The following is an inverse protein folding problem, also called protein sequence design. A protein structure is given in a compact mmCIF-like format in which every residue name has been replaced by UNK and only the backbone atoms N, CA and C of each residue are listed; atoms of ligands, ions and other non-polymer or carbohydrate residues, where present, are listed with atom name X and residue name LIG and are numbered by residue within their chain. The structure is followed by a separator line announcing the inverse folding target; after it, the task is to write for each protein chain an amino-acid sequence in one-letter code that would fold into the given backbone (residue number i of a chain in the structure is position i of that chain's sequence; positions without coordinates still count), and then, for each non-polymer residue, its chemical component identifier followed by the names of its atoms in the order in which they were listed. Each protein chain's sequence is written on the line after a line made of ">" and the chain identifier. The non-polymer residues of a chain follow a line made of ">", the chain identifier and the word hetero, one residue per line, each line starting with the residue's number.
data_IF_060331530156
#
_entry.id   IF_060331530156
#
_cell.length_a   1.000
_cell.length_b   1.000
_cell.length_c   1.000
_cell.angle_alpha   90.00
_cell.angle_beta   90.00
_cell.angle_gamma   90.00
#
_symmetry.space_group_name_H-M   'P 1'
#
loop_
_entity.id
_entity.type
_entity.pdbx_description
1 polymer ?
#
# COMPACT_ATOMS: atom_id res chain seq x y z
N UNK A 1 1.71 2.53 -64.87
CA UNK A 1 2.76 3.80 -64.78
C UNK A 1 2.48 4.78 -63.89
N UNK A 2 3.12 4.80 -62.56
CA UNK A 2 3.56 6.00 -62.23
C UNK A 2 3.98 5.73 -60.50
N UNK A 3 5.17 5.91 -60.53
CA UNK A 3 6.04 6.88 -59.96
C UNK A 3 6.69 7.14 -58.98
N UNK A 4 7.56 6.40 -58.13
CA UNK A 4 8.14 6.69 -57.37
C UNK A 4 8.11 7.99 -56.29
N UNK A 5 8.46 7.34 -54.90
CA UNK A 5 8.64 8.31 -53.59
C UNK A 5 9.73 9.70 -53.90
N UNK A 6 9.73 10.91 -53.11
CA UNK A 6 9.55 10.76 -51.22
C UNK A 6 8.64 11.84 -50.52
N UNK A 7 8.78 11.19 -49.64
CA UNK A 7 8.29 12.40 -48.55
C UNK A 7 9.46 13.48 -47.86
N UNK A 8 9.36 14.93 -48.22
CA UNK A 8 10.13 15.80 -47.80
C UNK A 8 10.32 15.73 -46.43
N UNK A 9 11.41 16.18 -46.21
CA UNK A 9 11.34 16.68 -44.80
C UNK A 9 11.15 18.75 -44.63
N UNK A 10 10.25 19.36 -43.39
CA UNK A 10 11.20 20.65 -43.15
C UNK A 10 9.65 21.21 -42.63
N UNK A 11 9.43 22.17 -41.81
CA UNK A 11 10.39 22.75 -40.97
C UNK A 11 10.14 23.04 -39.75
N UNK A 12 9.97 22.66 -38.57
CA UNK A 12 9.55 23.02 -36.85
C UNK A 12 10.75 23.34 -36.34
N UNK A 13 12.49 23.73 -36.66
CA UNK A 13 13.18 24.04 -36.03
C UNK A 13 13.55 25.50 -35.82
N UNK A 14 12.47 26.08 -34.88
CA UNK A 14 13.02 27.74 -34.32
C UNK A 14 13.76 27.37 -32.51
N UNK A 15 15.05 27.80 -32.87
CA UNK A 15 15.83 27.78 -31.73
C UNK A 15 15.42 28.28 -30.23
N UNK A 16 15.01 27.84 -29.36
CA UNK A 16 15.51 28.30 -28.12
C UNK A 16 16.87 27.20 -27.41
N UNK A 17 17.86 27.95 -27.31
CA UNK A 17 18.75 27.66 -26.89
C UNK A 17 18.97 27.92 -25.26
N UNK A 18 18.54 26.49 -24.96
CA UNK A 18 18.30 26.69 -23.61
C UNK A 18 19.36 25.79 -23.50
N UNK A 19 21.03 26.46 -22.64
CA UNK A 19 22.29 26.07 -22.18
C UNK A 19 22.30 24.40 -21.01
N UNK A 20 21.36 23.89 -20.83
CA UNK A 20 22.05 23.18 -20.30
C UNK A 20 23.66 22.24 -20.29
N UNK A 21 24.45 22.87 -19.50
CA UNK A 21 25.84 22.25 -19.10
C UNK A 21 25.38 20.67 -19.29
N UNK A 22 25.67 19.77 -19.71
CA UNK A 22 25.65 18.24 -19.80
C UNK A 22 26.45 17.81 -18.43
N UNK A 23 26.36 17.43 -17.11
CA UNK A 23 26.97 16.25 -16.25
C UNK A 23 27.14 15.41 -16.80
N UNK A 24 28.53 14.85 -17.26
CA UNK A 24 28.74 13.55 -17.55
C UNK A 24 28.16 12.33 -17.44
N UNK A 25 27.76 11.75 -18.83
CA UNK A 25 27.57 10.46 -18.69
C UNK A 25 27.92 9.06 -17.78
N UNK A 26 27.81 9.29 -16.59
CA UNK A 26 27.63 8.11 -15.48
C UNK A 26 26.64 6.85 -15.96
N UNK A 27 27.51 5.75 -15.87
CA UNK A 27 27.15 4.76 -15.92
C UNK A 27 25.40 4.82 -15.28
N UNK A 28 23.95 4.10 -15.65
CA UNK A 28 22.72 4.08 -14.88
C UNK A 28 22.99 3.49 -13.79
N UNK A 29 22.85 3.83 -12.45
CA UNK A 29 22.85 2.50 -11.78
C UNK A 29 21.49 1.22 -11.83
N UNK A 30 21.75 0.14 -12.05
CA UNK A 30 21.17 -0.78 -12.32
C UNK A 30 21.06 -1.08 -11.35
N UNK A 31 19.44 -1.80 -10.66
CA UNK A 31 19.20 -2.90 -9.90
C UNK A 31 18.02 -3.99 -10.08
N UNK A 32 18.03 -4.98 -9.82
CA UNK A 32 17.20 -5.84 -10.55
C UNK A 32 16.09 -5.33 -10.00
N UNK A 33 15.35 -5.42 -10.27
CA UNK A 33 13.38 -5.24 -10.22
C UNK A 33 12.27 -6.28 -10.57
N UNK A 34 11.71 -7.04 -9.34
CA UNK A 34 10.90 -7.85 -10.05
C UNK A 34 9.47 -7.19 -10.46
N UNK A 35 9.00 -7.81 -11.50
CA UNK A 35 7.73 -7.30 -11.90
C UNK A 35 6.64 -8.34 -11.83
N UNK A 36 5.57 -8.51 -10.82
CA UNK A 36 4.37 -9.56 -10.41
C UNK A 36 3.77 -9.77 -11.37
N UNK A 37 3.60 -11.06 -11.76
CA UNK A 37 2.39 -11.60 -12.72
C UNK A 37 1.48 -10.94 -12.36
N UNK A 38 1.06 -10.15 -13.84
CA UNK A 38 -0.44 -9.93 -13.94
C UNK A 38 -1.25 -11.27 -15.01
N UNK A 39 -3.06 -11.03 -15.29
CA UNK A 39 -3.36 -11.55 -16.31
C UNK A 39 -3.13 -11.49 -17.45
N UNK A 40 -2.26 -12.16 -18.06
CA UNK A 40 -2.02 -12.52 -19.50
C UNK A 40 -0.40 -11.82 -19.59
N UNK A 41 0.56 -11.51 -18.60
CA UNK A 41 1.72 -11.43 -18.52
C UNK A 41 2.62 -12.03 -17.23
N UNK A 42 3.08 -12.73 -17.38
CA UNK A 42 4.17 -13.75 -16.21
C UNK A 42 5.19 -12.67 -15.94
N UNK A 43 5.44 -12.97 -14.32
CA UNK A 43 6.34 -12.41 -13.69
C UNK A 43 7.56 -12.51 -14.04
N UNK A 44 8.42 -11.20 -14.47
CA UNK A 44 10.03 -11.39 -14.60
C UNK A 44 10.66 -10.21 -13.99
N UNK A 45 11.95 -10.37 -14.13
CA UNK A 45 13.19 -9.82 -13.48
C UNK A 45 13.31 -8.64 -14.24
N UNK A 46 13.29 -7.72 -14.36
CA UNK A 46 13.63 -6.18 -14.84
C UNK A 46 14.99 -5.04 -14.53
N UNK A 47 15.96 -4.97 -15.64
CA UNK A 47 16.86 -4.27 -14.89
C UNK A 47 16.03 -2.42 -15.33
N UNK A 48 16.42 -1.85 -14.36
CA UNK A 48 15.68 -0.28 -14.50
C UNK A 48 16.70 0.66 -14.56
N UNK A 49 16.72 1.54 -15.66
CA UNK A 49 17.11 3.12 -15.47
C UNK A 49 16.54 3.84 -14.49
N UNK A 50 17.15 4.57 -13.78
CA UNK A 50 16.84 5.85 -13.24
C UNK A 50 17.63 6.71 -13.45
N UNK A 51 16.37 8.05 -13.63
CA UNK A 51 17.26 9.32 -14.10
C UNK A 51 16.31 10.29 -13.78
N UNK A 52 16.84 11.46 -13.29
CA UNK A 52 16.43 12.68 -12.73
C UNK A 52 16.61 14.07 -13.10
N UNK A 53 16.26 14.94 -12.44
CA UNK A 53 16.39 16.81 -13.38
C UNK A 53 15.33 17.25 -12.65
N UNK A 54 15.82 18.84 -12.36
CA UNK A 54 14.80 19.73 -12.24
C UNK A 54 14.26 19.91 -13.58
N UNK A 55 12.52 20.60 -13.64
CA UNK A 55 12.23 20.56 -14.91
C UNK A 55 11.01 21.95 -14.41
N UNK A 56 10.50 22.69 -15.11
CA UNK A 56 9.83 24.14 -15.10
C UNK A 56 8.19 23.33 -15.93
N UNK A 57 7.31 23.72 -15.50
CA UNK A 57 5.77 23.56 -15.75
C UNK A 57 5.44 24.93 -15.97
N UNK A 58 5.48 25.08 -17.27
CA UNK A 58 4.18 26.37 -17.45
C UNK A 58 3.01 26.15 -17.44
N UNK A 59 2.26 26.88 -16.60
CA UNK A 59 0.89 27.52 -16.61
C UNK A 59 -0.03 27.03 -17.92
N UNK A 60 -0.75 25.99 -17.57
CA UNK A 60 -1.90 26.06 -18.68
C UNK A 60 -2.10 26.95 -19.51
N UNK A 61 -2.38 27.41 -20.87
CA UNK A 61 -2.80 28.49 -21.44
C UNK A 61 -4.89 28.57 -21.11
N UNK A 62 -5.36 27.34 -20.66
CA UNK A 62 -6.58 27.62 -20.47
C UNK A 62 -6.68 26.80 -19.17
N UNK A 63 -8.02 27.34 -18.68
CA UNK A 63 -8.48 27.19 -17.23
C UNK A 63 -7.55 26.72 -16.37
N UNK A 64 -6.74 27.46 -15.79
CA UNK A 64 -5.51 28.10 -15.02
C UNK A 64 -6.17 29.24 -14.34
N UNK A 65 -6.00 29.15 -13.10
CA UNK A 65 -6.26 30.04 -12.30
C UNK A 65 -5.26 31.34 -12.31
N UNK A 66 -5.37 32.41 -12.66
CA UNK A 66 -4.75 33.44 -13.06
C UNK A 66 -4.00 33.75 -11.46
N UNK A 67 -3.84 33.22 -10.68
CA UNK A 67 -3.18 33.79 -9.09
C UNK A 67 -2.38 32.92 -9.12
N UNK A 68 -2.46 31.76 -9.67
CA UNK A 68 -1.58 30.37 -9.87
C UNK A 68 -0.15 30.94 -10.48
N UNK A 69 0.95 30.49 -10.24
CA UNK A 69 2.32 30.87 -10.65
C UNK A 69 2.31 30.21 -12.61
N UNK A 70 3.02 31.37 -13.76
CA UNK A 70 3.10 31.42 -15.24
C UNK A 70 4.26 30.18 -14.89
N UNK A 71 4.84 29.57 -14.07
CA UNK A 71 5.89 28.90 -14.25
C UNK A 71 6.22 28.40 -12.66
N UNK A 72 6.41 26.62 -13.01
CA UNK A 72 6.74 26.25 -11.38
C UNK A 72 7.84 25.38 -11.62
N UNK A 73 8.61 25.67 -10.96
CA UNK A 73 10.22 24.25 -10.84
C UNK A 73 9.75 23.19 -9.97
N UNK A 74 9.85 21.53 -10.66
CA UNK A 74 9.98 20.99 -9.67
C UNK A 74 10.93 19.80 -10.37
N UNK A 75 10.67 18.72 -9.44
CA UNK A 75 12.03 17.51 -9.55
C UNK A 75 11.27 16.70 -10.46
N UNK A 76 11.52 15.55 -11.44
CA UNK A 76 11.09 14.87 -11.91
C UNK A 76 12.19 13.48 -12.01
N UNK A 77 11.60 12.61 -11.59
CA UNK A 77 12.58 10.57 -11.59
C UNK A 77 11.44 9.96 -12.92
N UNK A 78 12.61 9.92 -13.50
CA UNK A 78 12.23 8.85 -14.68
C UNK A 78 12.79 7.84 -14.25
N UNK A 79 11.85 6.68 -14.12
CA UNK A 79 11.98 5.56 -14.27
C UNK A 79 11.37 4.34 -15.42
N UNK A 80 12.53 3.61 -16.57
CA UNK A 80 12.39 3.32 -17.39
C UNK A 80 12.94 2.14 -17.75
N UNK A 81 12.50 0.73 -17.68
CA UNK A 81 12.72 -0.67 -18.21
C UNK A 81 13.82 -0.45 -19.25
N UNK A 82 15.40 -1.26 -18.96
CA UNK A 82 16.16 -1.41 -20.29
C UNK A 82 15.79 -2.49 -20.71
N UNK A 83 16.14 -2.38 -22.23
CA UNK A 83 15.53 -3.66 -23.04
C UNK A 83 14.34 -4.24 -22.70
N UNK A 84 13.03 -3.24 -22.70
CA UNK A 84 11.77 -4.47 -22.71
C UNK A 84 11.38 -5.26 -23.87
N UNK A 85 10.96 -6.30 -23.76
CA UNK A 85 10.69 -7.43 -24.74
C UNK A 85 9.02 -6.79 -25.77
N UNK A 86 8.99 -5.63 -25.35
CA UNK A 86 7.96 -4.32 -26.31
C UNK A 86 8.07 -3.20 -25.77
N UNK A 87 8.13 -2.35 -26.77
CA UNK A 87 7.44 -0.78 -26.45
C UNK A 87 5.90 -0.68 -25.50
N UNK A 88 5.34 -1.61 -25.61
CA UNK A 88 4.00 -1.50 -24.80
C UNK A 88 3.92 -2.16 -23.61
N UNK A 89 4.81 -2.52 -23.34
CA UNK A 89 5.04 -3.63 -22.42
C UNK A 89 6.33 -2.76 -21.00
N UNK A 90 7.02 -2.03 -21.88
CA UNK A 90 8.47 -1.20 -21.14
C UNK A 90 7.60 -0.97 -19.85
N UNK A 91 8.28 -0.94 -18.81
CA UNK A 91 7.87 -0.33 -17.38
C UNK A 91 8.53 1.19 -17.89
N UNK A 92 7.50 2.16 -17.39
CA UNK A 92 8.06 3.91 -17.88
C UNK A 92 6.97 4.49 -17.03
N UNK A 93 7.93 5.13 -15.47
CA UNK A 93 7.39 5.54 -14.45
C UNK A 93 7.87 7.52 -15.54
N UNK A 94 7.06 8.48 -14.75
CA UNK A 94 7.53 9.76 -15.06
C UNK A 94 6.98 10.74 -13.52
N UNK A 95 8.03 10.72 -12.62
CA UNK A 95 6.97 11.31 -11.46
C UNK A 95 7.72 12.46 -10.59
N UNK A 96 6.74 13.53 -10.89
CA UNK A 96 7.00 14.81 -10.51
C UNK A 96 6.78 14.92 -8.78
N UNK A 97 8.05 15.86 -8.41
CA UNK A 97 7.78 15.59 -6.93
C UNK A 97 8.62 17.24 -6.55
N UNK A 98 8.26 17.67 -5.64
CA UNK A 98 8.49 18.48 -5.00
C UNK A 98 9.39 18.27 -4.05
N UNK A 99 9.68 16.98 -3.52
CA UNK A 99 11.47 16.33 -3.32
C UNK A 99 12.32 17.04 -3.56
N UNK A 100 13.39 17.53 -3.34
CA UNK A 100 14.93 17.57 -3.43
C UNK A 100 15.10 16.32 -4.01
N UNK A 101 15.85 15.86 -5.48
CA UNK A 101 16.80 14.91 -5.76
C UNK A 101 17.83 15.82 -6.56
N UNK A 102 19.07 15.33 -6.04
CA UNK A 102 19.86 15.55 -6.59
C UNK A 102 21.42 14.78 -6.63
N UNK A 103 21.13 13.45 -5.61
CA UNK A 103 22.02 12.06 -6.31
C UNK A 103 20.44 11.03 -6.06
N UNK A 104 21.16 9.85 -6.66
CA UNK A 104 20.52 8.47 -7.26
C UNK A 104 19.81 7.74 -6.07
N UNK A 105 20.67 8.49 -4.69
CA UNK A 105 19.93 7.53 -3.76
C UNK A 105 18.43 8.15 -3.30
N UNK A 106 18.46 9.97 -3.67
CA UNK A 106 17.28 10.49 -3.66
C UNK A 106 16.03 10.27 -4.52
N UNK A 107 16.62 10.03 -5.58
CA UNK A 107 15.95 9.26 -6.76
C UNK A 107 15.23 8.00 -6.40
N UNK A 108 15.89 7.27 -5.98
CA UNK A 108 15.67 5.76 -5.59
C UNK A 108 14.48 6.52 -4.32
N UNK A 109 14.43 7.07 -3.20
CA UNK A 109 13.69 7.48 -2.56
C UNK A 109 12.61 7.64 -2.73
N UNK A 110 12.26 8.45 -3.92
CA UNK A 110 11.02 8.75 -4.18
C UNK A 110 10.00 7.78 -5.13
N UNK A 111 11.04 6.74 -5.82
CA UNK A 111 10.73 6.01 -5.87
C UNK A 111 10.23 4.69 -5.24
N UNK A 112 10.46 4.95 -4.05
CA UNK A 112 10.27 3.87 -2.77
C UNK A 112 8.98 4.30 -2.28
N UNK A 113 8.83 5.56 -2.34
CA UNK A 113 7.76 6.44 -1.83
C UNK A 113 6.38 6.16 -2.65
N UNK A 114 6.52 6.34 -4.03
CA UNK A 114 5.28 6.06 -5.26
C UNK A 114 5.21 4.13 -5.01
N UNK A 115 6.16 3.94 -5.03
CA UNK A 115 5.71 2.09 -4.64
C UNK A 115 4.70 2.10 -3.76
N UNK A 116 4.43 2.66 -2.88
CA UNK A 116 4.00 2.64 -1.47
C UNK A 116 2.62 3.33 -1.63
N UNK A 117 1.98 3.88 -3.20
CA UNK A 117 0.79 4.37 -3.46
C UNK A 117 -0.22 3.38 -3.63
N UNK A 118 0.48 1.90 -4.04
CA UNK A 118 -0.50 0.51 -4.44
C UNK A 118 -1.08 0.29 -2.78
N UNK A 119 -0.57 0.96 -1.63
CA UNK A 119 -1.31 0.59 -0.47
C UNK A 119 -2.96 1.26 0.06
N UNK A 120 -2.88 2.75 -0.89
CA UNK A 120 -4.37 2.93 -0.55
C UNK A 120 -5.48 2.07 -1.18
N UNK A 121 -4.98 1.45 -2.39
CA UNK A 121 -5.81 0.61 -3.78
C UNK A 121 -6.21 -0.70 -2.44
N UNK A 122 -5.25 -1.04 -1.68
CA UNK A 122 -5.54 -2.52 -1.25
C UNK A 122 -5.78 -1.78 -0.17
N UNK A 123 -6.31 -0.56 0.74
CA UNK A 123 -7.14 -0.39 2.09
C UNK A 123 -8.08 -0.19 1.29
N UNK A 124 -8.45 0.28 -0.12
CA UNK A 124 -10.58 0.59 -0.90
C UNK A 124 -10.49 -0.30 -1.20
N UNK A 125 -9.82 -1.45 -1.61
CA UNK A 125 -10.34 -3.07 -1.98
C UNK A 125 -10.68 -3.45 -1.04
N UNK A 126 -9.88 -3.52 0.27
CA UNK A 126 -10.40 -4.46 1.93
C UNK A 126 -11.73 -3.93 2.36
N UNK A 127 -11.58 -2.32 1.86
CA UNK A 127 -12.80 -1.73 2.65
C UNK A 127 -14.23 -2.18 1.55
N UNK A 128 -14.21 -2.11 0.11
CA UNK A 128 -14.83 -2.46 -0.85
C UNK A 128 -15.52 -4.01 -0.78
N UNK A 129 -15.00 -4.69 -0.60
CA UNK A 129 -15.36 -6.12 -1.45
C UNK A 129 -14.59 -7.27 -0.92
N UNK A 130 -13.41 -7.23 -0.44
CA UNK A 130 -12.64 -8.17 0.03
C UNK A 130 -12.60 -8.19 1.64
N UNK A 131 -13.47 -7.81 2.25
CA UNK A 131 -13.58 -8.03 4.01
C UNK A 131 -14.51 -7.42 4.52
N UNK A 132 -15.19 -6.24 4.29
CA UNK A 132 -16.40 -5.09 4.75
C UNK A 132 -17.10 -5.36 3.82
N UNK A 133 -16.81 -5.49 2.46
CA UNK A 133 -17.49 -5.45 1.14
C UNK A 133 -18.99 -4.35 1.67
N UNK A 134 -18.72 -3.21 1.48
CA UNK A 134 -19.13 -1.96 1.54
C UNK A 134 -20.59 -1.66 0.38
N UNK A 135 -19.83 -2.15 -0.72
CA UNK A 135 -20.50 -2.31 -2.04
C UNK A 135 -21.71 -2.96 -1.75
N UNK A 136 -21.94 -4.22 -0.72
CA UNK A 136 -22.66 -4.93 -0.83
C UNK A 136 -24.15 -4.32 -0.08
N UNK A 137 -23.96 -3.08 0.52
CA UNK A 137 -24.56 -2.21 1.43
C UNK A 137 -26.09 -2.43 0.93
N UNK A 138 -26.96 -2.33 1.05
CA UNK A 138 -28.33 -2.05 0.82
C UNK A 138 -29.18 -0.81 1.58
N UNK A 139 -28.42 -0.20 1.81
CA UNK A 139 -28.43 1.37 2.36
C UNK A 139 -28.64 2.12 0.93
N UNK A 140 -30.15 2.72 1.27
CA UNK A 140 -30.74 4.24 0.28
C UNK A 140 -30.43 4.61 0.63
N UNK A 141 -30.12 6.03 1.67
CA UNK A 141 -30.09 6.94 2.19
C UNK A 141 -28.16 7.15 2.51
N UNK A 142 -28.32 8.77 1.52
CA UNK A 142 -26.91 9.07 1.39
C UNK A 142 -26.07 9.47 2.12
N UNK A 143 -26.10 9.68 3.24
CA UNK A 143 -26.09 10.11 4.68
C UNK A 143 -25.50 8.94 5.19
N UNK A 144 -26.34 8.13 5.60
CA UNK A 144 -26.14 7.01 6.21
C UNK A 144 -25.34 6.19 5.53
N UNK A 145 -25.06 6.39 4.12
CA UNK A 145 -24.20 5.51 3.26
C UNK A 145 -22.61 6.11 3.48
N UNK A 146 -22.39 7.57 3.75
CA UNK A 146 -21.83 8.31 3.66
C UNK A 146 -21.05 7.60 5.48
N UNK A 147 -22.15 7.77 6.54
CA UNK A 147 -21.31 7.61 7.75
C UNK A 147 -20.91 5.67 7.62
N UNK A 148 -21.60 5.05 6.97
CA UNK A 148 -21.37 3.63 6.99
C UNK A 148 -19.38 3.45 6.38
N UNK A 149 -19.30 4.41 5.26
CA UNK A 149 -18.18 4.53 4.38
C UNK A 149 -16.67 4.43 5.34
N UNK A 150 -16.97 6.09 6.67
CA UNK A 150 -16.45 6.16 7.34
C UNK A 150 -16.00 5.49 8.21
N UNK A 151 -17.02 4.85 8.76
CA UNK A 151 -16.95 3.18 10.00
C UNK A 151 -16.06 2.41 8.91
N UNK A 152 -16.13 2.16 7.57
CA UNK A 152 -16.03 0.99 7.03
C UNK A 152 -14.42 1.29 7.06
N UNK A 153 -13.67 2.51 6.78
CA UNK A 153 -12.88 2.74 6.05
C UNK A 153 -11.48 2.78 7.71
N UNK A 154 -12.35 3.17 8.77
CA UNK A 154 -11.45 2.64 10.34
C UNK A 154 -11.43 1.36 10.36
N UNK A 155 -12.02 0.35 10.51
CA UNK A 155 -12.06 -1.11 10.29
C UNK A 155 -10.92 -1.74 9.16
N UNK A 156 -11.20 -1.11 8.04
CA UNK A 156 -10.23 -1.26 6.63
C UNK A 156 -8.79 -0.89 7.18
N UNK A 157 -8.74 0.25 7.74
CA UNK A 157 -7.55 0.69 8.52
C UNK A 157 -7.13 0.01 9.39
N UNK A 158 -8.06 -0.59 10.41
CA UNK A 158 -7.71 -1.65 11.78
C UNK A 158 -6.58 -2.93 10.78
N UNK A 159 -7.35 -3.27 9.90
CA UNK A 159 -7.10 -4.44 8.85
C UNK A 159 -5.92 -4.58 8.60
N UNK A 160 -5.49 -3.43 7.66
CA UNK A 160 -4.24 -3.13 6.69
C UNK A 160 -3.18 -2.89 7.97
N UNK A 161 -3.20 -1.93 9.46
CA UNK A 161 -2.42 -2.23 10.35
C UNK A 161 -1.91 -3.53 10.73
N UNK A 162 -2.60 -4.82 10.49
CA UNK A 162 -2.56 -6.05 11.15
C UNK A 162 -1.51 -6.48 9.90
N UNK A 163 -2.10 -6.27 8.43
CA UNK A 163 -1.58 -6.76 7.59
C UNK A 163 -0.19 -6.03 7.16
N UNK A 164 0.32 -5.15 7.78
CA UNK A 164 1.91 -4.38 7.79
C UNK A 164 1.98 -4.37 8.73
N UNK A 165 1.85 -4.70 10.30
CA UNK A 165 1.82 -5.12 11.42
C UNK A 165 2.91 -6.71 11.05
N UNK A 166 2.41 -7.58 10.59
CA UNK A 166 2.42 -9.18 10.85
C UNK A 166 4.15 -9.08 10.30
N UNK A 167 4.55 -10.03 11.42
CA UNK A 167 6.33 -10.21 11.04
C UNK A 167 7.09 -9.39 11.86
N UNK A 168 8.48 -8.97 11.00
CA UNK A 168 8.93 -7.84 11.61
C UNK A 168 8.68 -6.68 11.77
N UNK A 169 8.00 -5.95 10.77
CA UNK A 169 7.61 -4.82 10.99
C UNK A 169 6.81 -4.41 12.35
N UNK A 170 5.87 -5.17 12.58
CA UNK A 170 5.03 -4.69 13.66
C UNK A 170 5.67 -4.97 15.24
N UNK A 171 7.27 -5.67 14.99
CA UNK A 171 7.63 -6.06 16.58
C UNK A 171 8.60 -4.29 16.73
N UNK A 172 8.08 -3.44 15.81
CA UNK A 172 8.61 -2.00 16.14
C UNK A 172 7.20 -1.35 17.25
N UNK A 173 5.80 -1.72 17.34
CA UNK A 173 4.89 -1.03 17.46
C UNK A 173 4.28 -2.22 18.95
N UNK A 174 3.36 -1.66 19.09
CA UNK A 174 2.66 -1.91 20.76
C UNK A 174 1.46 -2.71 20.03
N UNK A 175 0.60 -3.70 20.99
CA UNK A 175 -0.28 -3.89 20.55
C UNK A 175 -1.47 -3.18 20.76
N UNK A 176 -1.02 -2.50 22.05
CA UNK A 176 -1.52 -0.81 22.71
C UNK A 176 -2.52 -0.44 21.64
N UNK A 177 -1.61 -0.41 20.41
CA UNK A 177 -1.96 0.54 19.33
C UNK A 177 -3.18 0.46 18.55
N UNK A 178 -4.00 -0.77 18.65
CA UNK A 178 -5.12 -1.34 18.08
C UNK A 178 -5.84 -2.27 19.30
N UNK A 179 -5.55 -2.77 20.60
CA UNK A 179 -6.08 -3.32 21.28
C UNK A 179 -6.16 -2.60 22.66
N UNK A 180 -7.18 -2.42 23.18
CA UNK A 180 -7.52 -2.46 24.89
C UNK A 180 -6.56 -3.20 26.05
N UNK A 181 -6.35 -2.65 27.32
CA UNK A 181 -5.56 -3.58 27.87
C UNK A 181 -6.39 -4.89 27.99
N UNK A 182 -7.68 -5.04 28.47
CA UNK A 182 -8.68 -6.15 28.39
C UNK A 182 -8.46 -6.98 27.20
N UNK A 183 -8.71 -6.51 25.98
CA UNK A 183 -8.36 -7.37 24.61
C UNK A 183 -7.12 -7.64 24.36
N UNK A 184 -5.71 -6.85 24.77
CA UNK A 184 -4.55 -7.74 25.19
C UNK A 184 -4.47 -8.80 26.17
N UNK A 185 -5.07 -8.93 27.33
CA UNK A 185 -5.28 -10.19 28.15
C UNK A 185 -6.11 -11.11 27.10
N UNK A 186 -7.19 -10.70 26.99
CA UNK A 186 -7.92 -12.01 25.86
C UNK A 186 -6.61 -12.44 25.25
N UNK A 187 -5.95 -11.86 24.21
CA UNK A 187 -4.61 -12.18 23.29
C UNK A 187 -4.25 -13.02 23.68
N UNK A 188 -3.36 -12.90 24.95
CA UNK A 188 -2.44 -13.57 25.49
C UNK A 188 -2.63 -15.39 25.60
N UNK A 189 -4.32 -15.30 26.45
CA UNK A 189 -5.00 -16.38 27.09
C UNK A 189 -5.17 -17.30 25.52
N UNK A 190 -5.59 -16.12 24.24
CA UNK A 190 -6.15 -16.90 23.20
C UNK A 190 -4.58 -17.22 22.22
N UNK A 191 -3.48 -17.24 22.29
CA UNK A 191 -2.31 -17.22 22.23
C UNK A 191 -1.54 -18.61 22.82
N UNK A 192 -1.83 -18.93 24.35
CA UNK A 192 -1.88 -19.99 24.70
C UNK A 192 -2.31 -21.13 24.22
N UNK A 193 -3.56 -20.99 24.27
CA UNK A 193 -4.54 -22.10 22.84
C UNK A 193 -4.56 -22.40 21.83
N UNK A 194 -3.76 -21.25 21.08
CA UNK A 194 -3.23 -21.06 19.19
C UNK A 194 -2.62 -21.84 19.06
N UNK A 195 -1.36 -21.77 20.17
CA UNK A 195 0.16 -22.52 20.07
C UNK A 195 0.04 -24.02 19.72
N UNK A 196 0.36 -24.07 18.83
CA UNK A 196 0.73 -25.67 18.39
C UNK A 196 1.65 -26.14 19.32
N UNK A 197 1.61 -27.99 18.62
CA UNK A 197 2.38 -28.69 19.43
C UNK A 197 4.42 -28.97 18.52
N UNK A 198 4.13 -28.12 17.60
CA UNK A 198 5.31 -27.80 17.22
C UNK A 198 5.80 -26.37 17.67
N UNK A 199 7.78 -26.21 17.82
CA UNK A 199 8.31 -24.78 17.96
C UNK A 199 7.64 -23.86 16.58
N UNK A 200 7.48 -24.43 15.03
CA UNK A 200 6.64 -23.76 14.16
C UNK A 200 5.44 -23.31 14.30
N UNK A 201 4.89 -23.50 15.26
CA UNK A 201 3.23 -23.13 15.59
C UNK A 201 3.25 -22.44 16.66
N UNK A 202 4.03 -22.37 17.13
CA UNK A 202 3.97 -21.44 18.60
C UNK A 202 4.59 -19.69 17.93
N UNK A 203 4.47 -18.50 18.39
CA UNK A 203 4.08 -17.32 18.52
C UNK A 203 5.52 -16.70 18.20
N UNK A 204 6.75 -16.67 17.35
CA UNK A 204 8.03 -16.08 17.69
C UNK A 204 8.10 -14.70 18.15
N UNK A 205 6.99 -13.37 17.91
CA UNK A 205 7.06 -12.75 18.24
C UNK A 205 7.01 -11.84 19.70
N UNK A 206 8.14 -10.80 20.11
CA UNK A 206 7.72 -10.82 21.23
C UNK A 206 6.36 -10.00 22.07
N UNK A 207 6.85 -9.96 23.59
CA UNK A 207 5.05 -10.05 24.05
C UNK A 207 4.93 -8.54 23.95
N UNK A 208 3.83 -8.09 23.91
CA UNK A 208 2.88 -6.98 24.01
C UNK A 208 3.71 -6.29 22.19
N UNK A 209 4.23 -6.50 21.10
CA UNK A 209 4.10 -6.44 19.97
C UNK A 209 2.76 -6.74 19.26
N UNK A 210 2.65 -5.22 18.35
CA UNK A 210 1.91 -5.44 17.34
C UNK A 210 1.86 -6.86 16.12
N UNK A 211 2.84 -7.25 16.24
CA UNK A 211 3.33 -8.62 15.10
C UNK A 211 2.97 -9.49 16.33
N UNK A 212 2.58 -9.98 18.03
CA UNK A 212 2.69 -10.68 18.20
C UNK A 212 0.96 -11.07 18.10
N UNK A 213 0.56 -9.89 18.65
CA UNK A 213 -1.38 -9.74 18.34
C UNK A 213 -1.79 -10.38 16.62
N UNK A 214 -1.24 -9.91 15.56
CA UNK A 214 -1.28 -9.94 14.30
C UNK A 214 -0.94 -11.19 14.29
N UNK A 215 -0.07 -12.04 14.97
CA UNK A 215 -0.48 -13.73 14.86
C UNK A 215 -0.89 -14.32 15.50
N UNK A 216 -2.18 -13.80 16.28
CA UNK A 216 -3.19 -14.19 17.18
C UNK A 216 -4.12 -13.98 16.34
N UNK A 217 -4.72 -12.85 15.73
CA UNK A 217 -5.39 -12.27 14.67
C UNK A 217 -5.34 -13.41 13.27
N UNK A 218 -4.38 -13.64 12.77
CA UNK A 218 -4.26 -14.57 11.79
C UNK A 218 -4.70 -15.66 12.03
N UNK A 219 -4.30 -16.55 12.93
CA UNK A 219 -4.43 -18.20 13.69
C UNK A 219 -5.90 -17.83 13.82
N UNK A 220 -6.70 -17.18 14.80
CA UNK A 220 -8.20 -16.83 14.45
C UNK A 220 -8.67 -17.16 13.51
N UNK A 221 -8.32 -15.86 12.19
CA UNK A 221 -8.55 -15.86 11.16
C UNK A 221 -8.63 -16.84 9.87
N UNK A 222 -8.01 -18.33 10.58
CA UNK A 222 -7.79 -19.77 9.57
C UNK A 222 -6.50 -19.62 9.25
N UNK A 223 -5.36 -19.09 9.48
CA UNK A 223 -4.13 -19.42 9.30
C UNK A 223 -3.52 -20.45 9.84
N UNK A 224 -2.70 -21.23 9.22
CA UNK A 224 -2.40 -22.39 9.86
C UNK A 224 -1.05 -22.00 10.55
N UNK A 225 -0.10 -21.05 10.28
CA UNK A 225 1.04 -20.75 11.25
C UNK A 225 2.35 -20.84 10.10
N UNK A 226 1.80 -21.70 9.30
CA UNK A 226 3.15 -22.03 8.74
C UNK A 226 4.13 -20.80 7.64
N UNK A 227 5.37 -20.75 8.04
CA UNK A 227 5.86 -19.57 7.49
C UNK A 227 6.55 -19.51 5.59
N UNK A 228 6.25 -21.00 5.36
CA UNK A 228 5.98 -21.58 4.38
C UNK A 228 4.66 -21.00 3.16
N UNK A 229 3.50 -20.96 4.05
CA UNK A 229 2.34 -20.40 3.08
C UNK A 229 2.53 -18.87 2.93
N UNK A 230 0.90 -18.75 2.07
CA UNK A 230 0.43 -17.43 1.94
C UNK A 230 0.34 -16.40 3.18
N UNK A 231 1.49 -15.76 2.82
CA UNK A 231 1.25 -14.63 4.71
C UNK A 231 -0.25 -14.40 4.63
N UNK A 232 -0.91 -14.26 6.04
CA UNK A 232 -2.16 -13.75 6.00
C UNK A 232 -2.66 -12.46 5.55
N UNK A 233 -3.70 -12.07 4.81
CA UNK A 233 -4.08 -11.25 3.98
C UNK A 233 -5.44 -11.01 4.62
N UNK A 234 -5.60 -9.79 4.01
CA UNK A 234 -7.13 -8.69 4.91
C UNK A 234 -8.12 -9.93 5.10
N UNK A 235 -8.17 -10.79 4.50
CA UNK A 235 -9.68 -11.59 4.72
C UNK A 235 -9.29 -12.35 5.80
N UNK A 236 -8.01 -12.91 6.08
CA UNK A 236 -7.93 -13.41 7.01
C UNK A 236 -7.87 -12.52 8.27
N UNK A 237 -7.38 -11.97 8.23
CA UNK A 237 -7.72 -10.42 9.49
C UNK A 237 -8.98 -10.45 9.74
N UNK A 238 -10.17 -9.95 8.49
CA UNK A 238 -11.20 -9.59 9.09
C UNK A 238 -11.62 -10.45 9.52
N UNK A 239 -11.62 -11.79 9.32
CA UNK A 239 -12.46 -13.35 9.88
C UNK A 239 -11.76 -13.36 11.57
N UNK A 240 -10.65 -13.12 11.37
CA UNK A 240 -10.00 -12.92 12.83
C UNK A 240 -10.40 -11.78 13.86
N UNK A 241 -10.11 -10.73 13.35
CA UNK A 241 -11.09 -9.74 14.49
C UNK A 241 -12.35 -10.11 14.48
N UNK A 242 -13.05 -10.35 13.49
CA UNK A 242 -14.74 -10.47 13.83
C UNK A 242 -15.16 -11.53 14.71
N UNK A 243 -14.32 -13.08 14.86
CA UNK A 243 -14.20 -13.85 15.67
C UNK A 243 -13.35 -13.35 17.69
N UNK A 244 -12.36 -13.06 17.30
CA UNK A 244 -11.42 -12.26 18.57
C UNK A 244 -12.93 -11.09 19.17
N UNK A 245 -13.47 -10.48 18.62
CA UNK A 245 -14.68 -9.35 19.37
C UNK A 245 -15.46 -9.94 19.85
N UNK A 246 -15.93 -11.29 19.16
CA UNK A 246 -17.11 -12.10 19.76
C UNK A 246 -16.49 -12.65 21.01
N UNK A 247 -15.21 -13.03 21.05
CA UNK A 247 -14.72 -13.93 22.03
C UNK A 247 -14.53 -12.71 23.62
N UNK A 248 -13.88 -11.60 23.18
CA UNK A 248 -13.44 -10.45 23.95
C UNK A 248 -14.88 -9.80 24.24
N UNK A 249 -16.03 -9.77 23.64
CA UNK A 249 -16.87 -9.45 24.43
C UNK A 249 -18.04 -10.15 25.62
N UNK A 250 -17.43 -11.58 24.89
CA UNK A 250 -17.77 -12.74 25.62
C UNK A 250 -17.43 -12.64 27.67
N UNK A 251 -15.47 -12.67 26.95
CA UNK A 251 -15.04 -12.22 28.40
C UNK A 251 -15.16 -10.98 29.47
N UNK A 252 -15.64 -9.69 28.59
CA UNK A 252 -16.21 -8.59 29.09
C UNK A 252 -17.57 -8.49 30.07
N UNK A 253 -18.41 -9.20 29.33
CA UNK A 253 -19.87 -9.98 30.24
C UNK A 253 -19.69 -10.88 31.33
N UNK A 254 -18.90 -11.72 31.03
CA UNK A 254 -18.48 -12.90 32.35
C UNK A 254 -17.64 -11.66 33.38
N UNK A 255 -16.80 -11.08 32.89
CA UNK A 255 -15.96 -10.68 33.66
C UNK A 255 -16.69 -9.48 34.62
N UNK A 256 -17.87 -8.58 34.23
CA UNK A 256 -18.83 -7.59 34.90
C UNK A 256 -19.99 -8.13 35.07
N UNK A 257 -20.64 -9.03 35.55
CA UNK A 257 -21.74 -9.61 35.77
C UNK A 257 -22.86 -8.40 36.23
N UNK A 258 -22.37 -7.44 36.87
CA UNK A 258 -23.34 -6.66 37.70
C UNK A 258 -23.95 -5.73 36.74
N UNK A 259 -23.96 -5.42 35.42
CA UNK A 259 -24.48 -4.26 35.09
C UNK A 259 -26.05 -4.77 34.40
N UNK A 260 -26.15 -5.95 34.34
CA UNK A 260 -27.51 -6.62 33.80
C UNK A 260 -28.50 -6.65 34.39
N UNK A 261 -28.27 -6.32 35.91
CA UNK A 261 -29.46 -6.09 36.88
C UNK A 261 -30.05 -4.83 37.47
N UNK A 262 -29.46 -4.13 36.31
CA UNK A 262 -30.23 -2.70 36.54
C UNK A 262 -31.29 -2.38 35.70
N UNK A 263 -32.16 -2.80 35.71
CA UNK A 263 -33.57 -2.52 34.77
C UNK A 263 -34.56 -3.37 35.13
N UNK A 264 -34.94 -3.99 36.41
CA UNK A 264 -35.75 -4.37 37.11
C UNK A 264 -36.45 -4.00 38.45
N UNK A 265 -36.65 -3.02 38.49
CA UNK A 265 -36.82 -2.19 39.63
C UNK A 265 -37.78 -1.30 39.02
#
# INVERSE_FOLDING_TARGET
>A
MCSSAPYGTGPWARRAACSARSPTRRKPAASPSSCRARPGRPARTVELAVRFAAVSLRQPRLGADRRDPGELTLNMVEVREIEPPSPKEAVIWRLLTTHTVETCADACRIVDLYRSRWRVEQLFRTMKSQAIDLEESLIADGDALERLAAAALIVATRVMQLVHGRGAAGQAFTAARLFSPTEISVLEALITRLEGKTQKQKNPHPVHTLARAAWCIARLGGWNGYAKERPPGPVTFSNGLKRFHAIAEGFALASNPHEANVCAR
#
